data_IF_875959688810
#
_entry.id   IF_875959688810
#
_cell.length_a   1.000
_cell.length_b   1.000
_cell.length_c   1.000
_cell.angle_alpha   90.00
_cell.angle_beta   90.00
_cell.angle_gamma   90.00
#
_symmetry.space_group_name_H-M   'P 1'
#
loop_
_entity.id
_entity.type
_entity.pdbx_description
1 polymer ?
#
# COMPACT_ATOMS: atom_id res chain seq x y z
N UNK A 1 -7.21 -17.97 -24.44
CA UNK A 1 -5.97 -17.95 -24.04
C UNK A 1 -5.70 -18.91 -23.24
N UNK A 2 -4.73 -20.02 -23.68
CA UNK A 2 -4.64 -21.46 -22.83
C UNK A 2 -3.96 -21.74 -21.79
N UNK A 3 -4.66 -21.59 -20.53
CA UNK A 3 -3.87 -21.74 -19.42
C UNK A 3 -2.98 -23.16 -19.34
N UNK A 4 -1.91 -23.16 -19.88
CA UNK A 4 -0.98 -24.35 -19.35
C UNK A 4 -0.51 -24.13 -17.89
N UNK A 5 -1.50 -25.62 -17.76
CA UNK A 5 -1.08 -26.39 -16.16
C UNK A 5 0.58 -26.52 -16.24
N UNK A 6 1.07 -25.81 -15.23
CA UNK A 6 2.74 -26.56 -15.26
C UNK A 6 2.23 -27.62 -14.07
N UNK A 7 2.13 -28.23 -13.85
CA UNK A 7 2.05 -29.36 -12.15
C UNK A 7 3.62 -29.64 -12.55
N UNK A 8 4.28 -28.81 -11.58
CA UNK A 8 5.43 -29.19 -11.47
C UNK A 8 5.54 -30.04 -9.95
N UNK A 9 5.50 -31.18 -9.55
CA UNK A 9 5.36 -31.81 -8.23
C UNK A 9 6.94 -31.32 -7.40
N UNK A 10 6.80 -30.34 -6.37
CA UNK A 10 7.95 -29.64 -5.77
C UNK A 10 8.20 -30.94 -4.68
N UNK A 11 9.46 -31.31 -4.89
CA UNK A 11 9.75 -32.57 -3.98
C UNK A 11 10.96 -31.53 -3.27
N UNK A 12 10.11 -31.46 -2.15
CA UNK A 12 10.95 -30.25 -0.96
C UNK A 12 12.00 -31.00 -0.31
N UNK A 13 13.36 -30.88 0.03
CA UNK A 13 14.44 -31.89 0.72
C UNK A 13 13.94 -31.91 1.83
N UNK A 14 14.05 -33.48 2.33
CA UNK A 14 13.31 -33.78 4.34
C UNK A 14 13.34 -32.85 5.18
N UNK A 15 12.87 -32.09 5.48
CA UNK A 15 13.18 -31.39 6.54
C UNK A 15 12.92 -32.56 7.77
N UNK A 16 13.71 -32.09 8.83
CA UNK A 16 13.75 -33.08 10.25
C UNK A 16 12.53 -33.01 10.75
N UNK A 17 11.36 -33.66 10.37
CA UNK A 17 9.91 -33.90 10.88
C UNK A 17 9.69 -34.08 12.18
N UNK A 18 9.91 -33.42 12.84
CA UNK A 18 9.62 -33.61 14.20
C UNK A 18 8.15 -33.14 14.31
N UNK A 19 7.40 -33.86 15.26
CA UNK A 19 5.92 -34.07 15.46
C UNK A 19 5.22 -32.76 16.58
N UNK A 20 4.57 -31.56 15.85
CA UNK A 20 4.33 -31.00 16.39
C UNK A 20 5.14 -29.21 15.89
N UNK A 21 5.92 -29.46 14.64
CA UNK A 21 6.26 -28.38 14.20
C UNK A 21 5.03 -28.00 13.04
N UNK A 22 5.55 -26.80 13.16
CA UNK A 22 4.64 -26.21 11.96
C UNK A 22 5.98 -25.53 11.10
N UNK A 23 5.49 -25.60 9.67
CA UNK A 23 5.87 -25.19 8.63
C UNK A 23 5.43 -24.30 7.58
N UNK A 24 6.05 -23.60 7.02
CA UNK A 24 5.53 -22.86 6.61
C UNK A 24 5.97 -22.82 4.81
N UNK A 25 5.12 -22.69 3.37
CA UNK A 25 5.41 -22.97 2.11
C UNK A 25 5.94 -22.01 1.18
N UNK A 26 7.04 -21.32 1.06
CA UNK A 26 7.25 -20.52 0.11
C UNK A 26 7.30 -20.63 -1.56
N UNK A 27 6.23 -20.34 -2.31
CA UNK A 27 6.20 -20.05 -3.79
C UNK A 27 6.95 -19.02 -4.38
N UNK A 28 8.05 -19.12 -5.14
CA UNK A 28 9.06 -18.02 -5.27
C UNK A 28 9.36 -18.47 -6.95
N UNK A 29 9.72 -17.44 -7.76
CA UNK A 29 10.86 -17.19 -9.18
C UNK A 29 11.71 -17.00 -8.94
N UNK A 30 12.17 -16.81 -7.66
CA UNK A 30 13.76 -16.80 -6.99
C UNK A 30 14.34 -17.81 -6.47
N UNK A 31 15.73 -17.47 -6.57
CA UNK A 31 16.33 -19.10 -6.40
C UNK A 31 18.09 -18.24 -5.14
N UNK A 32 17.30 -17.94 -4.19
CA UNK A 32 18.55 -17.53 -3.19
C UNK A 32 17.89 -17.57 -1.90
N UNK A 33 18.98 -17.80 -1.06
CA UNK A 33 17.78 -17.64 0.71
C UNK A 33 17.25 -16.98 1.13
N UNK A 34 17.08 -15.77 0.42
CA UNK A 34 15.97 -14.62 0.84
C UNK A 34 14.91 -14.75 -0.04
N UNK A 35 14.77 -15.72 -0.79
CA UNK A 35 13.81 -15.39 -2.70
C UNK A 35 12.33 -15.64 -1.27
N UNK A 36 11.69 -15.72 -0.20
CA UNK A 36 10.62 -15.32 -0.01
C UNK A 36 10.23 -13.52 0.31
N UNK A 37 11.81 -12.84 0.28
CA UNK A 37 11.18 -11.60 0.64
C UNK A 37 11.36 -10.62 -0.64
N UNK A 38 10.23 -9.85 -0.49
CA UNK A 38 10.27 -8.60 -1.67
C UNK A 38 10.89 -7.14 -1.40
N UNK A 39 12.08 -7.46 -2.00
CA UNK A 39 12.62 -5.78 -1.91
C UNK A 39 12.36 -4.63 -2.46
N UNK A 40 11.59 -3.89 -1.40
CA UNK A 40 10.79 -2.68 -2.17
C UNK A 40 11.89 -1.44 -2.91
N UNK A 41 12.86 -1.43 -2.28
CA UNK A 41 13.81 -0.49 -3.31
C UNK A 41 14.93 -1.39 -4.29
N UNK A 42 13.78 -2.16 -4.44
CA UNK A 42 14.52 -2.89 -5.97
C UNK A 42 14.05 -2.23 -6.93
N UNK A 43 14.79 -1.63 -8.17
CA UNK A 43 14.32 -0.75 -9.22
C UNK A 43 13.60 -2.13 -10.79
N UNK A 44 13.62 -3.62 -10.25
CA UNK A 44 13.06 -4.53 -10.66
C UNK A 44 12.62 -5.20 -9.64
N UNK A 45 11.49 -4.66 -9.01
CA UNK A 45 10.89 -5.37 -8.19
C UNK A 45 9.59 -5.77 -8.19
N UNK A 46 8.87 -5.30 -9.36
CA UNK A 46 7.78 -6.39 -10.33
C UNK A 46 8.02 -7.32 -11.37
N UNK A 47 9.18 -7.01 -11.46
CA UNK A 47 9.46 -7.52 -12.84
C UNK A 47 9.58 -9.16 -12.99
N UNK A 48 9.33 -9.92 -12.04
CA UNK A 48 9.08 -11.29 -11.55
C UNK A 48 7.50 -11.33 -10.24
N UNK A 49 6.95 -12.87 -10.99
CA UNK A 49 5.81 -13.01 -9.73
C UNK A 49 6.40 -12.69 -8.63
N UNK A 50 5.45 -12.21 -7.55
CA UNK A 50 5.83 -12.10 -6.36
C UNK A 50 5.84 -13.18 -5.23
N UNK A 51 7.04 -13.29 -4.90
CA UNK A 51 6.71 -14.52 -3.67
C UNK A 51 5.51 -14.59 -2.40
N UNK A 52 5.28 -15.63 -2.07
CA UNK A 52 4.10 -16.19 -1.16
C UNK A 52 4.07 -16.97 0.00
N UNK A 53 3.83 -16.92 1.14
CA UNK A 53 4.41 -17.55 2.28
C UNK A 53 2.66 -18.17 2.49
N UNK A 54 2.70 -19.68 2.47
CA UNK A 54 1.31 -19.94 3.46
C UNK A 54 1.72 -19.55 5.26
N UNK A 55 0.27 -19.29 5.49
CA UNK A 55 0.32 -19.34 6.96
C UNK A 55 0.73 -20.74 7.48
N UNK A 56 1.48 -20.96 8.63
CA UNK A 56 1.76 -22.39 9.28
C UNK A 56 1.04 -23.13 9.60
N UNK A 57 1.31 -24.70 9.01
CA UNK A 57 1.38 -26.03 8.31
C UNK A 57 1.42 -27.08 9.79
N UNK A 58 0.96 -27.35 10.88
CA UNK A 58 1.22 -28.50 11.46
C UNK A 58 1.04 -29.53 10.29
N UNK A 59 2.42 -30.70 10.60
CA UNK A 59 1.66 -31.83 10.03
C UNK A 59 1.67 -32.89 11.20
N UNK A 60 0.53 -33.65 11.10
CA UNK A 60 0.24 -34.44 12.51
C UNK A 60 -0.34 -35.40 11.97
N UNK A 61 0.29 -36.75 12.32
CA UNK A 61 -0.41 -38.51 12.08
C UNK A 61 -1.45 -38.76 12.50
N UNK A 62 -2.44 -37.41 13.36
CA UNK A 62 -3.47 -38.05 13.41
C UNK A 62 -4.29 -36.91 12.39
N UNK A 63 -5.31 -37.16 11.04
CA UNK A 63 -5.98 -36.22 11.04
C UNK A 63 -7.23 -35.86 11.52
N UNK A 64 -7.11 -34.53 12.21
CA UNK A 64 -8.33 -33.59 12.19
C UNK A 64 -9.63 -34.20 11.29
N UNK A 65 -10.09 -34.91 11.50
CA UNK A 65 -11.28 -35.37 10.38
C UNK A 65 -12.52 -34.85 11.43
N UNK A 66 -12.81 -33.67 11.65
CA UNK A 66 -13.80 -32.76 11.85
C UNK A 66 -14.33 -32.26 11.38
N UNK A 67 -15.68 -31.95 11.06
CA UNK A 67 -16.13 -31.49 9.66
C UNK A 67 -16.01 -29.90 9.69
N UNK A 68 -14.50 -29.67 11.14
CA UNK A 68 -14.48 -27.88 10.88
C UNK A 68 -12.87 -28.02 10.79
N UNK A 69 -12.47 -28.76 9.64
CA UNK A 69 -11.15 -28.18 9.56
C UNK A 69 -10.93 -27.15 8.62
N UNK A 70 -11.11 -25.95 9.24
CA UNK A 70 -11.29 -24.93 8.27
C UNK A 70 -10.24 -25.00 7.39
N UNK A 71 -10.44 -24.90 5.67
CA UNK A 71 -9.59 -24.47 5.31
C UNK A 71 -9.02 -23.35 5.30
N UNK A 72 -7.13 -23.33 5.26
CA UNK A 72 -6.69 -21.97 5.31
C UNK A 72 -6.90 -21.48 3.98
N UNK A 73 -7.09 -19.70 4.39
CA UNK A 73 -7.48 -18.62 3.60
C UNK A 73 -6.77 -17.72 3.42
N UNK A 74 -5.62 -17.76 4.13
CA UNK A 74 -4.70 -16.60 4.03
C UNK A 74 -3.16 -17.03 3.40
N UNK A 75 -2.68 -16.12 3.45
CA UNK A 75 -1.11 -15.97 2.60
C UNK A 75 -0.70 -14.78 3.40
N UNK A 76 1.04 -14.63 3.32
CA UNK A 76 1.45 -13.65 3.76
C UNK A 76 2.69 -13.15 3.13
N UNK A 77 2.82 -12.36 2.64
CA UNK A 77 4.18 -11.67 1.82
C UNK A 77 4.88 -10.80 2.92
N UNK A 78 6.38 -10.73 2.74
CA UNK A 78 6.51 -9.98 3.57
C UNK A 78 7.94 -9.23 2.27
N UNK A 79 7.78 -8.05 2.80
CA UNK A 79 8.53 -6.69 2.35
C UNK A 79 9.77 -6.14 3.13
N UNK A 80 10.79 -6.15 2.00
CA UNK A 80 12.20 -5.43 3.00
C UNK A 80 11.31 -4.32 2.75
N UNK A 81 12.18 -3.33 3.48
CA UNK A 81 12.09 -1.37 3.36
C UNK A 81 13.34 -1.17 3.93
N UNK A 82 14.37 -0.47 3.38
CA UNK A 82 15.15 -0.14 3.77
C UNK A 82 15.15 1.06 4.73
N UNK A 83 15.00 1.22 5.69
CA UNK A 83 14.73 2.42 6.96
C UNK A 83 16.15 3.50 6.85
N UNK A 84 17.24 2.59 7.46
CA UNK A 84 18.30 3.77 7.12
C UNK A 84 19.80 3.51 6.54
N UNK A 85 21.27 3.17 6.47
CA UNK A 85 21.64 2.71 5.45
C UNK A 85 22.30 1.31 5.73
N UNK A 86 22.31 0.88 6.93
CA UNK A 86 22.71 -0.61 7.49
C UNK A 86 20.95 -0.77 8.68
N UNK A 87 19.52 -0.54 8.18
CA UNK A 87 18.68 -0.60 9.35
C UNK A 87 17.63 -1.25 8.14
N UNK A 88 17.16 -2.32 8.03
CA UNK A 88 16.28 -2.84 7.37
C UNK A 88 14.51 -2.62 7.90
N UNK A 89 13.69 -2.68 8.13
CA UNK A 89 12.77 -3.09 8.59
C UNK A 89 11.91 -4.17 6.98
N UNK A 90 10.82 -4.88 7.93
CA UNK A 90 10.32 -6.19 7.52
C UNK A 90 8.76 -5.91 7.53
N UNK A 91 8.22 -5.49 6.59
CA UNK A 91 6.68 -5.66 6.54
C UNK A 91 6.21 -7.10 6.42
N UNK A 92 5.36 -7.46 7.11
CA UNK A 92 4.63 -8.48 7.12
C UNK A 92 3.39 -8.29 6.64
N UNK A 93 2.89 -8.72 5.58
CA UNK A 93 1.09 -8.34 5.21
C UNK A 93 0.40 -9.42 4.98
N UNK A 94 -0.56 -9.55 5.34
CA UNK A 94 -1.55 -11.14 5.39
C UNK A 94 -2.59 -10.17 3.59
N UNK A 95 -3.06 -11.35 3.35
CA UNK A 95 -3.98 -11.49 2.42
C UNK A 95 -4.75 -12.43 2.45
N UNK A 96 -6.50 -12.42 2.04
CA UNK A 96 -7.03 -13.53 2.05
C UNK A 96 -7.01 -13.60 0.62
N UNK A 97 -7.67 -15.47 0.50
CA UNK A 97 -7.23 -16.27 -0.82
C UNK A 97 -8.52 -15.68 -1.37
N UNK A 98 -10.15 -15.15 -0.87
CA UNK A 98 -10.89 -15.42 -1.54
C UNK A 98 -11.15 -14.39 -2.88
N UNK A 99 -12.12 -14.00 -3.33
CA UNK A 99 -12.27 -13.64 -4.77
C UNK A 99 -12.67 -11.87 -4.24
N UNK A 100 -12.31 -11.55 -2.78
CA UNK A 100 -12.77 -10.39 -2.32
C UNK A 100 -11.16 -9.06 -2.61
N UNK A 101 -11.65 -8.01 -3.36
CA UNK A 101 -10.23 -7.46 -4.11
C UNK A 101 -9.88 -6.79 -2.92
N UNK A 102 -10.41 -5.69 -2.11
CA UNK A 102 -9.72 -5.29 -0.61
C UNK A 102 -8.76 -6.19 0.10
N UNK A 103 -9.03 -7.41 -0.07
CA UNK A 103 -7.84 -8.21 0.66
C UNK A 103 -6.76 -9.08 -0.21
N UNK A 104 -6.48 -8.31 -0.93
CA UNK A 104 -4.83 -8.50 -2.12
C UNK A 104 -4.36 -7.37 -1.80
N UNK A 105 -2.93 -7.53 -2.05
CA UNK A 105 -2.35 -6.55 -2.51
C UNK A 105 -2.18 -6.41 -3.77
N UNK A 106 -2.17 -5.71 -4.68
CA UNK A 106 -2.20 -5.01 -5.95
C UNK A 106 -0.71 -4.34 -6.22
N UNK A 107 -0.34 -4.57 -7.68
CA UNK A 107 0.93 -3.75 -8.36
C UNK A 107 1.11 -2.50 -8.19
N UNK A 108 -0.30 -1.60 -8.44
CA UNK A 108 -0.17 0.17 -7.58
C UNK A 108 0.48 0.09 -6.40
N UNK A 109 -0.15 -0.92 -5.02
CA UNK A 109 0.49 -1.06 -3.96
C UNK A 109 1.75 -0.43 -4.10
N UNK A 110 2.65 -2.11 -4.38
CA UNK A 110 3.97 -2.29 -4.30
C UNK A 110 4.16 -1.10 -4.89
N UNK A 111 4.44 -0.86 -6.55
CA UNK A 111 4.82 -0.33 -6.80
C UNK A 111 5.08 1.54 -5.95
N UNK A 112 3.79 2.11 -5.79
CA UNK A 112 4.10 3.54 -5.04
C UNK A 112 5.12 3.02 -3.72
N UNK A 113 5.15 1.67 -2.85
CA UNK A 113 5.30 1.73 -1.97
C UNK A 113 7.25 1.73 -1.95
N UNK A 114 7.46 0.65 -3.34
CA UNK A 114 8.46 1.03 -3.91
C UNK A 114 8.73 2.95 -4.34
N UNK A 115 8.17 3.52 -4.93
CA UNK A 115 8.48 4.82 -4.87
C UNK A 115 8.67 5.90 -3.56
N UNK A 116 8.14 5.73 -2.76
CA UNK A 116 8.07 5.91 -1.44
C UNK A 116 9.47 5.63 -0.89
N UNK A 117 9.64 4.37 -0.80
CA UNK A 117 11.43 3.78 -0.06
C UNK A 117 12.26 4.96 -0.98
N UNK A 118 12.10 4.90 -2.53
CA UNK A 118 12.89 5.51 -3.34
C UNK A 118 13.04 6.90 -2.88
N UNK A 119 11.71 7.72 -2.78
CA UNK A 119 12.02 9.40 -2.18
C UNK A 119 12.54 9.42 -0.84
N UNK A 120 12.19 8.78 -0.15
CA UNK A 120 12.83 8.65 1.26
C UNK A 120 14.13 8.82 1.39
N UNK A 121 14.78 8.03 0.86
CA UNK A 121 16.19 7.64 0.59
C UNK A 121 17.06 9.28 0.12
N UNK A 122 16.21 9.44 -1.27
CA UNK A 122 16.49 10.77 -2.02
C UNK A 122 16.37 11.86 -1.04
N UNK A 123 16.90 12.54 0.23
CA UNK A 123 16.99 13.27 0.47
C UNK A 123 16.90 14.63 -0.11
N UNK A 124 18.02 15.15 -1.28
CA UNK A 124 18.09 15.94 -1.80
C UNK A 124 17.51 16.14 -3.02
N UNK A 125 17.20 17.19 -3.59
CA UNK A 125 16.46 16.81 -4.99
C UNK A 125 17.43 16.73 -6.17
N UNK A 126 17.02 15.70 -7.13
CA UNK A 126 18.02 15.38 -8.40
C UNK A 126 18.17 16.75 -9.23
N UNK A 127 18.85 16.90 -9.92
CA UNK A 127 19.46 17.69 -11.12
C UNK A 127 18.13 17.60 -12.14
N UNK A 128 17.07 18.78 -12.42
CA UNK A 128 16.00 18.04 -13.28
C UNK A 128 15.04 17.78 -12.41
N UNK A 129 14.80 17.32 -11.09
CA UNK A 129 13.37 16.85 -10.35
C UNK A 129 11.94 17.72 -10.33
N UNK A 130 11.13 16.84 -11.00
CA UNK A 130 9.91 17.26 -10.92
C UNK A 130 9.65 18.63 -9.57
N UNK A 131 9.29 19.85 -9.64
CA UNK A 131 8.72 20.29 -8.52
C UNK A 131 7.74 19.81 -7.79
N UNK A 132 6.60 19.24 -8.10
CA UNK A 132 5.77 18.08 -7.43
C UNK A 132 6.64 16.74 -6.31
N UNK A 133 7.56 16.34 -7.32
CA UNK A 133 8.37 15.25 -6.33
C UNK A 133 9.42 16.23 -5.23
N UNK A 134 9.81 17.39 -5.44
CA UNK A 134 10.40 17.77 -4.63
C UNK A 134 9.19 18.29 -2.88
N UNK A 135 7.99 18.86 -3.64
CA UNK A 135 6.92 18.91 -2.49
C UNK A 135 6.44 17.27 -2.13
N UNK A 136 6.53 16.53 -2.99
CA UNK A 136 6.29 15.48 -2.16
C UNK A 136 6.97 14.38 -0.96
N UNK A 137 8.42 15.04 -1.36
CA UNK A 137 9.35 14.51 -0.43
C UNK A 137 9.52 15.30 0.79
N UNK A 138 9.01 16.57 0.15
CA UNK A 138 9.05 17.49 1.93
C UNK A 138 8.07 17.54 2.74
N UNK A 139 7.06 17.32 2.12
CA UNK A 139 5.56 16.82 3.07
C UNK A 139 5.74 15.48 3.68
N UNK A 140 6.11 14.26 3.01
CA UNK A 140 6.03 13.48 3.48
C UNK A 140 6.93 12.48 4.34
N UNK A 141 8.27 13.63 3.51
CA UNK A 141 9.56 12.64 4.76
C UNK A 141 10.48 14.29 5.68
N UNK A 142 10.26 15.28 5.13
CA UNK A 142 11.38 16.32 5.57
C UNK A 142 10.57 16.81 6.99
N UNK A 143 9.34 17.11 6.82
CA UNK A 143 8.22 18.00 7.64
C UNK A 143 8.23 17.14 8.77
N UNK A 144 8.30 17.83 9.94
CA UNK A 144 7.93 16.95 11.40
C UNK A 144 6.76 16.67 11.63
N UNK A 145 5.53 17.48 11.65
CA UNK A 145 4.08 17.31 11.17
C UNK A 145 4.20 16.54 9.97
N UNK A 146 3.31 15.91 9.81
CA UNK A 146 2.43 15.00 8.74
C UNK A 146 0.94 14.57 8.69
N UNK A 147 0.01 14.73 8.55
CA UNK A 147 -1.34 14.46 8.18
C UNK A 147 -1.29 13.88 6.89
N UNK A 148 -1.77 12.26 6.54
CA UNK A 148 -2.39 12.06 5.56
C UNK A 148 -3.68 10.72 5.55
N UNK A 149 -3.93 10.87 4.55
CA UNK A 149 -5.26 10.11 4.48
C UNK A 149 -5.36 9.30 3.42
N UNK A 150 -5.19 7.98 3.36
CA UNK A 150 -5.26 7.39 2.09
C UNK A 150 -6.74 6.28 1.99
N UNK A 151 -7.26 6.78 0.67
CA UNK A 151 -8.63 6.11 -0.04
C UNK A 151 -7.89 4.31 -0.46
N UNK A 152 -8.93 3.70 -0.10
CA UNK A 152 -8.99 2.49 -0.54
C UNK A 152 -7.40 1.61 -0.59
N UNK A 153 -7.19 1.74 1.12
CA UNK A 153 -6.16 1.03 1.61
C UNK A 153 -6.00 -0.48 1.41
N UNK A 154 -6.96 -0.96 0.94
CA UNK A 154 -7.16 -2.34 1.27
C UNK A 154 -6.36 -3.33 2.08
N UNK A 155 -5.01 -3.75 2.26
CA UNK A 155 -4.36 -4.24 3.16
C UNK A 155 -3.10 -3.71 3.88
N UNK A 156 -3.62 -2.02 3.29
CA UNK A 156 -2.67 -1.12 4.29
C UNK A 156 -1.30 -1.00 3.50
N UNK A 157 -0.31 -1.32 2.51
CA UNK A 157 1.10 -1.72 2.28
C UNK A 157 1.39 -0.30 2.04
N UNK A 158 0.65 1.05 1.38
CA UNK A 158 1.57 2.31 1.21
C UNK A 158 1.62 2.50 2.66
N UNK A 159 0.35 2.82 3.55
CA UNK A 159 0.38 3.51 4.93
C UNK A 159 1.19 3.16 5.70
N UNK A 160 1.53 1.86 5.71
CA UNK A 160 2.49 0.84 6.62
C UNK A 160 3.87 1.09 5.86
N UNK A 161 4.12 1.26 4.76
CA UNK A 161 5.42 1.89 4.08
C UNK A 161 5.69 2.89 4.56
N UNK A 162 4.86 3.80 4.67
CA UNK A 162 5.37 5.52 4.96
C UNK A 162 5.09 5.72 6.53
N UNK A 163 4.49 4.69 6.99
CA UNK A 163 4.81 4.90 8.68
C UNK A 163 6.25 4.75 9.36
N UNK A 164 6.69 3.69 8.37
CA UNK A 164 7.50 2.70 8.95
C UNK A 164 8.95 3.52 8.71
N UNK A 165 8.99 4.33 7.49
CA UNK A 165 9.68 4.94 6.55
C UNK A 165 9.77 6.34 7.60
N UNK A 166 9.10 6.96 8.00
CA UNK A 166 8.70 8.03 8.69
C UNK A 166 9.16 8.24 9.92
N UNK A 167 8.71 7.05 10.92
CA UNK A 167 9.44 6.62 11.88
C UNK A 167 10.96 6.43 12.50
N UNK A 168 11.66 6.17 10.96
CA UNK A 168 13.07 7.12 11.41
C UNK A 168 13.72 7.94 10.49
N UNK A 169 12.79 8.44 9.89
CA UNK A 169 13.17 9.81 9.15
C UNK A 169 13.30 11.05 9.82
N UNK A 170 11.95 11.05 10.87
CA UNK A 170 11.75 12.19 11.60
C UNK A 170 12.32 11.87 12.85
N UNK A 171 13.07 12.45 13.88
CA UNK A 171 13.38 12.88 15.82
C UNK A 171 11.67 12.52 15.95
N UNK A 172 11.23 13.43 16.42
CA UNK A 172 10.03 13.80 16.99
C UNK A 172 8.83 14.10 15.86
N UNK A 173 7.89 13.56 15.45
CA UNK A 173 6.88 13.31 14.26
C UNK A 173 5.90 13.49 14.97
N UNK A 174 5.18 14.08 14.48
CA UNK A 174 3.61 14.54 14.70
C UNK A 174 2.43 14.25 13.42
N UNK A 175 1.66 14.59 13.80
CA UNK A 175 0.55 14.36 12.91
C UNK A 175 -0.18 13.09 12.74
N UNK A 176 -0.84 12.61 12.00
CA UNK A 176 -1.76 11.11 11.78
C UNK A 176 -1.48 10.20 10.42
N UNK A 177 -1.64 9.32 10.33
CA UNK A 177 -1.66 8.83 8.90
C UNK A 177 -3.02 7.67 9.01
N UNK A 178 -4.37 8.34 8.17
CA UNK A 178 -5.52 7.75 8.53
C UNK A 178 -5.27 6.46 7.62
N UNK A 179 -5.47 4.95 7.26
CA UNK A 179 -5.38 4.01 5.95
C UNK A 179 -6.88 3.92 6.47
N UNK A 180 -7.92 4.27 5.11
CA UNK A 180 -9.17 4.14 5.02
C UNK A 180 -9.51 3.15 4.10
N UNK A 181 -10.74 2.50 4.32
CA UNK A 181 -11.99 1.69 3.57
C UNK A 181 -12.62 1.28 3.77
N UNK A 182 -13.45 0.50 3.12
CA UNK A 182 -14.53 -0.16 3.80
C UNK A 182 -14.96 -0.67 4.88
N UNK A 183 -15.73 -0.84 5.97
CA UNK A 183 -15.41 -1.61 6.60
C UNK A 183 -15.03 -3.03 6.29
N UNK A 184 -15.54 -3.97 5.10
CA UNK A 184 -15.12 -5.19 5.27
C UNK A 184 -13.95 -5.45 4.90
N UNK A 185 -12.92 -4.22 4.93
CA UNK A 185 -11.40 -4.56 4.56
C UNK A 185 -11.02 -4.27 6.42
N UNK A 186 -11.97 -3.61 7.16
CA UNK A 186 -11.16 -3.23 8.30
C UNK A 186 -10.73 -4.36 8.90
N UNK A 187 -10.91 -5.48 9.02
CA UNK A 187 -10.81 -6.54 10.09
C UNK A 187 -8.82 -7.41 9.58
N UNK A 188 -8.86 -7.45 8.19
CA UNK A 188 -7.74 -7.31 7.64
C UNK A 188 -6.73 -6.32 8.02
N UNK A 189 -6.97 -4.86 7.55
CA UNK A 189 -6.05 -3.83 7.59
C UNK A 189 -5.72 -3.82 9.58
N UNK A 190 -6.47 -3.65 9.90
CA UNK A 190 -6.25 -3.51 11.45
C UNK A 190 -5.00 -4.95 11.92
N UNK A 191 -5.33 -5.66 11.12
CA UNK A 191 -4.36 -7.25 11.68
C UNK A 191 -3.01 -6.58 11.31
N UNK A 192 -2.85 -6.37 9.53
CA UNK A 192 -1.94 -5.85 9.14
C UNK A 192 -1.41 -4.84 9.88
N UNK A 193 -1.86 -3.83 10.14
CA UNK A 193 -1.32 -2.49 11.24
C UNK A 193 -0.77 -3.26 12.52
N UNK A 194 -1.28 -4.00 13.06
CA UNK A 194 -0.82 -4.76 14.25
C UNK A 194 0.15 -5.67 13.93
N UNK A 195 0.55 -6.35 13.32
CA UNK A 195 1.45 -7.34 12.90
C UNK A 195 2.89 -6.38 12.58
N UNK A 196 2.88 -5.10 12.37
CA UNK A 196 3.85 -4.53 11.88
C UNK A 196 4.33 -3.33 13.05
N UNK A 197 3.60 -3.21 14.06
CA UNK A 197 3.91 -2.23 15.20
C UNK A 197 5.05 -2.12 15.49
N UNK A 198 6.09 -2.93 15.62
CA UNK A 198 7.40 -2.81 15.82
C UNK A 198 8.17 -1.74 15.13
N UNK A 199 7.72 -1.24 13.96
CA UNK A 199 8.32 -0.95 12.97
C UNK A 199 7.91 0.88 13.25
N UNK A 200 6.80 1.10 13.71
CA UNK A 200 6.29 2.55 14.44
C UNK A 200 6.34 2.97 15.45
N UNK A 201 7.03 4.29 15.30
CA UNK A 201 6.95 5.03 16.47
C UNK A 201 5.06 5.73 16.79
N UNK A 202 4.87 5.66 17.43
CA UNK A 202 3.31 5.47 18.02
C UNK A 202 2.37 6.77 17.50
N UNK A 203 2.94 8.09 17.33
CA UNK A 203 2.48 9.13 16.57
C UNK A 203 2.48 8.90 15.10
N UNK A 204 3.38 7.74 14.16
CA UNK A 204 3.41 7.81 13.16
C UNK A 204 2.48 6.13 12.82
N UNK A 205 1.91 5.48 13.86
CA UNK A 205 1.16 4.43 13.38
C UNK A 205 0.08 4.41 12.42
N UNK A 206 0.18 3.61 11.64
CA UNK A 206 -1.37 3.84 10.33
C UNK A 206 -2.25 3.17 11.27
N UNK A 207 -3.34 4.75 11.06
CA UNK A 207 -4.75 4.31 11.92
C UNK A 207 -5.67 3.56 11.36
N UNK A 208 -6.33 2.46 11.16
CA UNK A 208 -7.35 1.87 10.37
C UNK A 208 -8.87 2.47 10.86
N UNK A 209 -9.66 3.44 10.00
CA UNK A 209 -10.33 4.00 9.80
C UNK A 209 -11.40 3.50 8.83
N UNK A 210 -12.64 3.13 9.02
CA UNK A 210 -14.08 3.02 8.01
C UNK A 210 -13.82 4.35 7.15
N UNK A 211 -14.20 4.67 5.80
CA UNK A 211 -14.43 5.59 4.90
C UNK A 211 -14.82 5.06 3.75
N UNK A 212 -16.10 4.88 3.77
CA UNK A 212 -17.32 4.71 2.05
C UNK A 212 -17.28 6.14 1.74
N UNK A 213 -16.73 6.22 0.32
CA UNK A 213 -16.96 7.00 -0.66
C UNK A 213 -18.51 7.35 -1.03
N UNK A 214 -19.02 6.62 -0.57
CA UNK A 214 -20.69 7.13 -1.21
C UNK A 214 -21.37 7.71 -0.08
N UNK A 215 -20.84 7.59 1.31
CA UNK A 215 -21.49 8.50 2.28
C UNK A 215 -21.16 9.52 2.26
N UNK A 216 -22.03 10.49 2.95
CA UNK A 216 -22.26 12.04 2.33
C UNK A 216 -21.10 13.05 3.56
N UNK A 217 -21.36 12.35 4.60
CA UNK A 217 -20.36 12.75 6.05
C UNK A 217 -19.03 12.21 5.52
N UNK A 218 -17.94 12.79 5.61
CA UNK A 218 -16.47 12.29 6.21
C UNK A 218 -16.35 11.90 7.76
N UNK A 219 -16.00 10.86 8.28
CA UNK A 219 -16.24 9.99 9.13
C UNK A 219 -15.59 11.16 10.53
N UNK A 220 -15.81 10.99 11.84
CA UNK A 220 -15.90 12.52 12.70
C UNK A 220 -14.17 12.48 12.79
N UNK A 221 -13.56 11.27 12.94
CA UNK A 221 -11.74 11.47 13.09
C UNK A 221 -11.24 12.37 12.05
N UNK A 222 -11.57 12.27 10.45
CA UNK A 222 -10.92 12.79 9.54
C UNK A 222 -11.32 14.90 9.87
N UNK A 223 -12.58 14.83 10.42
CA UNK A 223 -13.15 15.94 10.56
C UNK A 223 -12.59 16.80 11.23
N UNK A 224 -12.26 15.99 12.72
CA UNK A 224 -11.25 16.45 13.49
C UNK A 224 -9.99 16.96 13.73
N UNK A 225 -9.88 16.07 12.09
CA UNK A 225 -8.01 17.13 11.52
C UNK A 225 -7.96 18.28 11.59
N UNK A 226 -7.68 19.19 12.43
CA UNK A 226 -7.71 20.65 12.80
C UNK A 226 -6.52 21.11 11.14
N UNK A 227 -6.96 22.07 10.37
CA UNK A 227 -6.27 22.46 9.38
C UNK A 227 -6.01 21.56 8.18
N UNK A 228 -6.81 20.66 7.97
CA UNK A 228 -6.89 19.37 6.86
C UNK A 228 -5.93 18.48 7.00
N UNK A 229 -5.24 17.78 5.74
CA UNK A 229 -4.50 17.10 5.89
C UNK A 229 -3.01 17.64 4.77
N UNK A 230 -2.04 16.78 4.39
CA UNK A 230 -0.65 17.59 3.89
C UNK A 230 -0.43 16.76 2.38
N UNK A 231 -0.78 15.20 2.53
CA UNK A 231 -1.19 14.76 1.79
C UNK A 231 -2.50 13.57 1.68
N UNK A 232 -2.93 13.58 0.87
CA UNK A 232 -3.78 12.22 0.27
C UNK A 232 -2.91 11.08 -0.79
N UNK A 233 -3.48 9.75 -0.27
CA UNK A 233 -2.94 8.76 -1.04
C UNK A 233 -3.40 7.75 -1.72
N UNK A 234 -3.48 7.36 -2.59
CA UNK A 234 -4.53 6.21 -3.26
C UNK A 234 -3.50 5.63 -3.91
N UNK A 235 -3.93 4.44 -4.18
CA UNK A 235 -3.37 3.17 -5.08
C UNK A 235 -4.54 2.12 -5.51
N UNK A 236 -4.50 1.80 -6.65
CA UNK A 236 -5.57 1.02 -7.44
C UNK A 236 -7.11 1.70 -7.16
N UNK A 237 -6.95 2.53 -6.95
CA UNK A 237 -8.69 3.22 -6.45
C UNK A 237 -9.70 3.38 -7.96
N UNK A 238 -8.94 2.93 -9.14
CA UNK A 238 -9.56 3.15 -10.57
C UNK A 238 -10.29 2.06 -11.29
N UNK A 239 -10.55 1.28 -10.47
CA UNK A 239 -10.23 -0.81 -11.06
C UNK A 239 -12.16 -0.10 -11.03
N UNK A 240 -13.27 0.39 -10.43
CA UNK A 240 -14.68 0.40 -10.67
C UNK A 240 -15.15 2.27 -11.42
N UNK A 241 -14.85 2.19 -12.26
CA UNK A 241 -15.22 3.39 -13.06
C UNK A 241 -16.81 3.74 -12.38
N UNK A 242 -17.50 2.90 -12.02
CA UNK A 242 -18.87 3.55 -11.18
C UNK A 242 -18.43 4.45 -10.21
N UNK A 243 -17.33 4.20 -9.49
CA UNK A 243 -17.14 4.86 -8.28
C UNK A 243 -16.60 5.96 -8.12
N UNK A 244 -16.43 6.58 -9.59
CA UNK A 244 -15.67 7.63 -9.77
C UNK A 244 -16.10 9.01 -9.02
N UNK A 245 -17.41 9.27 -9.71
CA UNK A 245 -18.31 10.42 -8.92
C UNK A 245 -18.28 10.54 -7.16
N UNK A 246 -18.29 9.16 -6.50
CA UNK A 246 -18.15 9.01 -5.53
C UNK A 246 -16.92 9.11 -4.51
N UNK A 247 -15.58 8.24 -5.38
CA UNK A 247 -14.32 8.97 -5.17
C UNK A 247 -13.91 10.77 -5.16
N UNK A 248 -14.70 11.35 -6.19
CA UNK A 248 -14.21 12.20 -6.35
C UNK A 248 -15.30 13.66 -5.86
N UNK A 249 -16.16 13.31 -5.55
CA UNK A 249 -16.99 14.04 -4.10
C UNK A 249 -16.16 14.21 -2.73
N UNK A 250 -15.34 12.47 -2.40
CA UNK A 250 -14.60 12.13 -1.24
C UNK A 250 -13.30 13.07 -1.57
N UNK A 251 -12.59 13.01 -2.74
CA UNK A 251 -11.67 14.17 -2.65
C UNK A 251 -11.55 15.39 -2.53
N UNK A 252 -12.93 15.89 -2.91
CA UNK A 252 -13.05 17.27 -3.00
C UNK A 252 -13.64 17.79 -1.78
N UNK A 253 -14.70 16.60 -0.93
CA UNK A 253 -14.36 17.42 0.72
C UNK A 253 -12.81 17.40 1.51
N UNK A 254 -12.15 16.25 1.02
CA UNK A 254 -10.64 16.06 1.97
C UNK A 254 -10.21 17.63 1.72
N UNK A 255 -10.07 17.98 0.23
CA UNK A 255 -9.68 19.09 -0.15
C UNK A 255 -9.74 20.11 0.74
N UNK A 256 -11.11 20.43 0.89
CA UNK A 256 -12.23 21.74 1.18
C UNK A 256 -11.78 21.32 2.74
N UNK A 257 -11.44 20.62 3.72
CA UNK A 257 -10.76 20.47 5.10
C UNK A 257 -9.67 21.34 5.21
N UNK A 258 -8.59 21.62 3.96
CA UNK A 258 -7.43 22.14 4.50
C UNK A 258 -7.39 23.64 3.49
N UNK A 259 -6.71 24.76 4.39
CA UNK A 259 -6.52 25.98 4.32
C UNK A 259 -5.75 25.80 2.39
N UNK A 260 -6.86 27.25 1.82
CA UNK A 260 -5.97 27.28 0.45
C UNK A 260 -5.00 27.74 -0.01
N UNK A 261 -3.92 28.10 1.10
CA UNK A 261 -2.80 28.72 1.21
C UNK A 261 -1.87 27.38 1.23
N UNK A 262 -2.01 25.75 1.98
CA UNK A 262 -1.52 25.04 2.10
C UNK A 262 -2.43 23.68 1.62
N UNK A 263 -2.39 23.71 0.51
CA UNK A 263 -3.72 22.46 0.29
C UNK A 263 -2.61 20.93 -0.12
N UNK A 264 -3.51 19.95 0.06
CA UNK A 264 -2.94 18.89 0.74
C UNK A 264 -2.23 18.47 -1.25
N UNK A 265 -0.48 17.55 -0.75
CA UNK A 265 -0.36 17.26 -2.15
C UNK A 265 -1.26 15.60 -2.43
N UNK A 266 -1.58 15.53 -3.91
CA UNK A 266 -2.26 14.45 -4.00
C UNK A 266 -1.45 13.08 -4.52
N UNK A 267 -1.22 11.86 -4.22
CA UNK A 267 -0.35 10.53 -4.34
C UNK A 267 -0.96 9.29 -4.73
N UNK A 268 -0.88 9.06 -6.17
CA UNK A 268 -1.64 8.29 -7.13
C UNK A 268 -0.68 7.02 -7.52
N UNK A 269 -0.80 5.78 -7.09
CA UNK A 269 -0.07 4.62 -7.99
C UNK A 269 -1.05 4.28 -8.65
N UNK A 270 -1.11 3.97 -9.77
CA UNK A 270 -1.87 3.29 -10.67
C UNK A 270 -1.12 2.64 -11.88
N UNK A 271 -1.97 1.51 -12.17
CA UNK A 271 -1.60 0.48 -13.36
C UNK A 271 -3.08 0.60 -14.16
N UNK A 272 -2.90 0.71 -15.64
CA UNK A 272 -4.12 0.56 -16.69
C UNK A 272 -3.96 -0.60 -16.20
N UNK A 273 -5.62 -0.96 -16.37
CA UNK A 273 -5.91 -2.60 -17.02
C UNK A 273 -7.19 -1.72 -17.83
N UNK A 274 -7.59 -0.96 -17.76
CA UNK A 274 -8.58 -0.35 -18.90
C UNK A 274 -8.66 0.87 -18.79
N UNK A 275 -8.36 1.51 -20.46
CA UNK A 275 -8.34 2.62 -20.87
C UNK A 275 -9.57 3.47 -20.52
N UNK A 276 -10.90 3.11 -20.13
CA UNK A 276 -11.90 3.94 -19.23
C UNK A 276 -11.05 4.33 -17.81
N UNK A 277 -10.60 3.76 -17.20
CA UNK A 277 -9.87 4.14 -15.90
C UNK A 277 -9.38 5.33 -15.70
N UNK A 278 -8.66 6.18 -16.72
CA UNK A 278 -7.81 7.22 -17.03
C UNK A 278 -9.08 8.16 -16.83
N UNK A 279 -10.74 7.67 -17.10
CA UNK A 279 -11.30 8.98 -17.02
C UNK A 279 -11.88 9.72 -15.98
N UNK A 280 -10.87 9.42 -14.61
CA UNK A 280 -10.61 9.61 -12.85
C UNK A 280 -9.68 11.16 -13.49
N UNK A 281 -9.11 11.14 -14.10
CA UNK A 281 -8.11 12.37 -14.56
C UNK A 281 -8.62 13.55 -14.76
N UNK A 282 -9.82 13.38 -15.57
CA UNK A 282 -10.57 14.07 -16.60
C UNK A 282 -11.54 15.04 -15.03
N UNK A 283 -12.57 14.42 -14.57
CA UNK A 283 -13.26 14.08 -13.68
C UNK A 283 -12.95 14.77 -12.25
N UNK A 284 -11.55 14.17 -12.17
CA UNK A 284 -10.81 15.36 -11.01
C UNK A 284 -10.39 16.93 -11.24
N UNK A 285 -10.02 17.07 -12.45
CA UNK A 285 -10.51 18.90 -13.01
C UNK A 285 -11.49 19.41 -12.52
N UNK A 286 -12.59 18.95 -12.87
CA UNK A 286 -13.91 19.29 -12.41
C UNK A 286 -13.71 19.85 -10.56
N UNK A 287 -12.65 19.07 -9.91
CA UNK A 287 -12.57 19.84 -8.25
C UNK A 287 -11.09 20.58 -8.59
N UNK A 288 -10.80 21.23 -9.51
CA UNK A 288 -9.01 22.11 -9.10
C UNK A 288 -8.20 21.08 -9.27
N UNK A 289 -8.41 19.59 -9.55
CA UNK A 289 -7.55 18.84 -9.19
C UNK A 289 -7.00 18.34 -11.05
N UNK A 290 -5.06 18.67 -11.09
CA UNK A 290 -4.42 18.09 -12.06
C UNK A 290 -3.85 17.10 -11.76
N UNK A 291 -3.54 15.85 -12.54
CA UNK A 291 -1.98 15.05 -12.26
C UNK A 291 -0.72 15.00 -13.11
N UNK A 292 0.20 14.73 -12.59
CA UNK A 292 1.15 14.58 -13.11
C UNK A 292 1.93 13.66 -13.39
N UNK A 293 2.47 12.80 -14.23
CA UNK A 293 2.86 11.31 -14.26
C UNK A 293 4.87 11.70 -13.98
N UNK A 294 5.00 11.54 -12.70
CA UNK A 294 6.60 11.83 -12.51
C UNK A 294 7.65 10.80 -12.18
N UNK A 295 7.04 9.53 -12.52
CA UNK A 295 7.81 8.54 -12.57
C UNK A 295 6.71 7.16 -12.19
N UNK A 296 7.35 5.87 -12.30
CA UNK A 296 7.37 4.38 -12.77
C UNK A 296 7.91 3.45 -12.56
N UNK A 297 7.35 2.24 -12.09
CA UNK A 297 7.83 1.00 -11.76
C UNK A 297 7.30 -0.50 -12.65
N UNK A 298 8.04 -1.22 -12.74
CA UNK A 298 7.66 -2.04 -13.47
C UNK A 298 6.82 -3.02 -12.56
N UNK A 299 5.54 -3.28 -13.25
CA UNK A 299 4.62 -4.08 -13.00
C UNK A 299 4.45 -5.62 -13.63
N UNK A 300 3.48 -6.42 -12.79
CA UNK A 300 3.37 -7.81 -13.32
C UNK A 300 2.90 -7.65 -14.74
N UNK A 301 3.94 -8.63 -15.42
CA UNK A 301 3.73 -8.83 -17.08
C UNK A 301 4.78 -7.40 -17.64
N UNK A 302 5.00 -7.03 -17.37
CA UNK A 302 6.10 -5.45 -17.36
C UNK A 302 5.25 -4.77 -17.95
N UNK A 303 4.09 -4.55 -17.79
CA UNK A 303 3.31 -3.60 -17.50
C UNK A 303 3.32 -1.88 -16.99
N UNK A 304 3.53 -0.98 -16.94
CA UNK A 304 4.14 0.29 -15.66
C UNK A 304 2.69 0.19 -14.60
N UNK A 305 3.35 0.53 -13.73
CA UNK A 305 2.63 0.96 -12.92
C UNK A 305 2.93 2.39 -12.83
N UNK A 306 2.76 3.72 -13.03
CA UNK A 306 2.54 4.78 -13.05
C UNK A 306 2.93 5.55 -11.80
N UNK A 307 3.04 6.39 -11.70
CA UNK A 307 3.67 7.31 -10.13
C UNK A 307 3.10 8.68 -10.68
N UNK A 308 1.67 9.28 -10.17
CA UNK A 308 1.22 10.47 -10.71
C UNK A 308 1.23 11.35 -9.48
N UNK A 309 1.44 12.82 -9.41
CA UNK A 309 0.84 13.57 -7.98
C UNK A 309 0.26 15.24 -8.49
N UNK A 310 -0.80 14.96 -7.75
CA UNK A 310 -1.87 16.08 -7.59
C UNK A 310 -1.59 17.19 -7.21
N UNK A 311 -1.77 18.35 -8.15
CA UNK A 311 -2.08 19.65 -7.62
C UNK A 311 -3.30 20.16 -7.50
N UNK A 312 -3.46 20.74 -6.59
CA UNK A 312 -5.01 21.31 -5.82
C UNK A 312 -4.73 22.63 -6.23
N UNK A 313 -5.88 23.53 -7.33
CA UNK A 313 -5.69 25.11 -7.34
C UNK A 313 -6.90 24.92 -7.26
N UNK A 314 -6.84 26.05 -5.76
CA UNK A 314 -8.55 26.06 -5.27
C UNK A 314 -8.88 27.49 -6.41
N UNK A 315 -10.07 27.19 -6.66
CA UNK A 315 -10.89 28.11 -7.36
C UNK A 315 -11.08 29.34 -6.73
N UNK A 316 -11.65 30.29 -7.20
CA UNK A 316 -11.70 31.84 -7.44
C UNK A 316 -12.83 31.49 -6.58
#
# INVERSE_FOLDING_TARGET
>A
MAVEQLQGVLRAASAPRTRGQAYRLVLTARQHARAHIVNLAARDVGERPFPVMSMPIVLSSRARTGAHAEKQQSIERVYRVPLQAEKDGFLTIREQTSFDLDKKVWDSGIGLSSWLVELARQRVPGDGEHQLVSRARDVLFASARCRVVELGAGTGIVSLTLGALRSVSVAQGSGCIFTTDLDSALPLLEHNVTANDPLFKDSLRPQPLALDWDEETLPSEVLAVEGGFDAIIMADVTYNTASFPALVRTLSRLLHLSPPDHPPIIVLGYKERDPEERTLWDMTKGIGVSFDRVGERIGAGRDPVEIWLGKYECGP
#
